data_IF_834057988750
#
_entry.id   IF_834057988750
#
_cell.length_a   1.000
_cell.length_b   1.000
_cell.length_c   1.000
_cell.angle_alpha   90.00
_cell.angle_beta   90.00
_cell.angle_gamma   90.00
#
_symmetry.space_group_name_H-M   'P 1'
#
loop_
_entity.id
_entity.type
_entity.pdbx_description
1 polymer ?
#
# COMPACT_ATOMS: atom_id res chain seq x y z
N UNK A 1 9.19 22.30 10.14
CA UNK A 1 8.55 21.26 11.41
C UNK A 1 8.66 20.00 10.64
N UNK A 2 9.43 18.88 11.14
CA UNK A 2 10.08 17.74 11.35
C UNK A 2 8.08 16.82 11.91
N UNK A 3 7.62 16.61 10.72
CA UNK A 3 6.58 15.36 10.91
C UNK A 3 6.90 13.72 10.90
N UNK A 4 6.96 13.38 12.08
CA UNK A 4 7.28 11.41 12.41
C UNK A 4 5.99 10.94 11.86
N UNK A 5 6.31 10.09 11.23
CA UNK A 5 5.66 8.86 10.67
C UNK A 5 6.28 7.39 10.75
N UNK A 6 5.02 6.17 10.70
CA UNK A 6 5.70 4.78 10.49
C UNK A 6 6.02 4.51 8.95
N UNK A 7 6.52 3.64 8.42
CA UNK A 7 6.49 2.84 7.34
C UNK A 7 6.30 1.60 7.43
N UNK A 8 5.92 0.93 5.99
CA UNK A 8 5.45 -0.52 5.74
C UNK A 8 4.47 -1.10 6.48
N UNK A 9 4.25 -2.02 7.01
CA UNK A 9 3.12 -2.59 7.32
C UNK A 9 3.22 -3.17 8.70
N UNK A 10 2.82 -3.53 9.81
CA UNK A 10 2.94 -4.22 10.92
C UNK A 10 2.00 -5.68 11.05
N UNK A 11 2.69 -6.69 11.50
CA UNK A 11 2.10 -7.70 12.11
C UNK A 11 2.42 -7.74 13.57
N UNK A 12 1.71 -7.60 14.19
CA UNK A 12 1.55 -7.75 15.61
C UNK A 12 1.88 -9.32 15.70
N UNK A 13 2.72 -9.57 16.48
CA UNK A 13 2.51 -11.42 17.18
C UNK A 13 1.21 -12.23 17.17
N UNK A 14 0.57 -11.33 17.90
CA UNK A 14 -1.13 -11.73 18.66
C UNK A 14 -1.56 -12.71 17.39
N UNK A 15 -1.47 -11.47 16.18
CA UNK A 15 -2.63 -11.71 14.75
C UNK A 15 -2.24 -13.21 14.08
N UNK A 16 -0.73 -13.70 14.44
CA UNK A 16 -0.36 -14.98 13.99
C UNK A 16 -1.46 -16.28 14.89
N UNK A 17 -0.95 -15.54 16.31
CA UNK A 17 -1.96 -16.71 17.13
C UNK A 17 -3.50 -16.72 16.72
N UNK A 18 -4.35 -15.74 16.76
CA UNK A 18 -5.23 -15.42 16.14
C UNK A 18 -6.15 -16.12 14.77
N UNK A 19 -5.02 -15.80 13.77
CA UNK A 19 -4.84 -16.78 12.75
C UNK A 19 -5.32 -18.19 13.02
N UNK A 20 -4.18 -18.51 13.62
CA UNK A 20 -3.81 -19.95 14.21
C UNK A 20 -5.32 -20.34 14.77
N UNK A 21 -5.76 -19.64 15.51
CA UNK A 21 -6.94 -20.11 16.16
C UNK A 21 -8.23 -20.38 15.44
N UNK A 22 -8.45 -19.14 14.37
CA UNK A 22 -9.32 -18.86 13.56
C UNK A 22 -8.85 -20.54 12.75
N UNK A 23 -7.93 -20.78 12.01
CA UNK A 23 -7.63 -21.78 11.44
C UNK A 23 -8.29 -22.79 11.62
N UNK A 24 -8.08 -23.48 12.96
CA UNK A 24 -8.22 -24.54 13.93
C UNK A 24 -9.49 -24.39 14.19
N UNK A 25 -10.75 -23.69 13.70
CA UNK A 25 -11.77 -23.43 14.50
C UNK A 25 -12.24 -22.90 15.87
N UNK A 26 -11.14 -22.48 16.63
CA UNK A 26 -11.18 -22.31 17.83
C UNK A 26 -11.90 -21.00 18.21
N UNK A 27 -12.05 -19.85 17.05
CA UNK A 27 -12.72 -18.81 17.40
C UNK A 27 -13.30 -18.34 15.79
N UNK A 28 -14.69 -18.20 16.24
CA UNK A 28 -15.07 -17.44 15.00
C UNK A 28 -14.59 -16.44 13.92
N UNK A 29 -14.70 -16.33 12.92
CA UNK A 29 -14.20 -15.12 11.52
C UNK A 29 -14.29 -13.86 12.44
N UNK A 30 -16.28 -13.34 12.57
CA UNK A 30 -16.54 -12.17 13.56
C UNK A 30 -15.27 -11.94 14.54
N UNK A 31 -15.16 -13.29 15.20
CA UNK A 31 -14.08 -13.06 16.49
C UNK A 31 -12.84 -12.28 16.28
N UNK A 32 -12.54 -13.23 14.69
CA UNK A 32 -11.32 -12.67 14.48
C UNK A 32 -11.29 -11.00 13.96
N UNK A 33 -12.12 -11.26 13.17
CA UNK A 33 -12.35 -9.25 12.16
C UNK A 33 -12.20 -8.36 13.52
N UNK A 34 -13.58 -8.15 14.92
CA UNK A 34 -13.19 -7.71 16.00
C UNK A 34 -11.73 -8.04 16.31
N UNK A 35 -11.09 -8.73 16.71
CA UNK A 35 -9.84 -8.90 17.22
C UNK A 35 -9.16 -7.85 16.46
N UNK A 36 -8.70 -8.15 15.18
CA UNK A 36 -7.80 -7.48 14.10
C UNK A 36 -8.50 -5.68 14.39
N UNK A 37 -9.39 -5.16 14.87
CA UNK A 37 -10.16 -4.42 14.80
C UNK A 37 -9.16 -3.26 16.31
N UNK A 38 -9.45 -4.65 17.42
CA UNK A 38 -8.21 -4.37 18.52
C UNK A 38 -7.26 -3.79 18.66
N UNK A 39 -6.58 -4.95 17.96
CA UNK A 39 -5.33 -4.66 17.58
C UNK A 39 -5.01 -3.16 16.39
N UNK A 40 -5.60 -2.75 15.65
CA UNK A 40 -5.38 -1.50 15.23
C UNK A 40 -5.76 -0.48 16.13
N UNK A 41 -6.66 -0.46 16.56
CA UNK A 41 -6.89 0.42 17.97
C UNK A 41 -5.46 0.63 19.11
N UNK A 42 -4.41 -0.58 19.53
CA UNK A 42 -3.30 -0.44 20.16
C UNK A 42 -2.01 0.03 19.26
N UNK A 43 -2.86 0.01 17.78
CA UNK A 43 -1.12 -0.15 17.14
C UNK A 43 -1.54 2.01 17.00
N UNK A 44 -2.68 2.13 16.78
CA UNK A 44 -2.46 3.55 16.75
C UNK A 44 -2.27 4.77 18.30
N UNK A 45 -2.71 3.43 19.31
CA UNK A 45 -2.43 4.21 20.83
C UNK A 45 -0.97 3.89 20.91
N UNK A 46 -0.24 3.54 20.69
CA UNK A 46 1.33 2.67 21.16
C UNK A 46 1.86 4.02 20.03
N UNK A 47 1.79 4.22 19.08
CA UNK A 47 1.83 5.21 18.24
C UNK A 47 2.04 6.56 18.24
N UNK A 48 0.85 6.83 18.93
CA UNK A 48 0.39 8.16 19.25
C UNK A 48 1.08 8.75 20.66
N UNK A 49 1.02 7.62 21.39
CA UNK A 49 1.90 7.70 22.54
C UNK A 49 3.17 8.13 22.69
N UNK A 50 3.97 7.46 21.87
CA UNK A 50 5.46 7.71 21.42
C UNK A 50 5.86 9.17 20.57
N UNK A 51 4.65 9.85 20.06
CA UNK A 51 5.04 10.98 19.63
C UNK A 51 4.87 11.27 18.18
N UNK A 52 4.35 9.62 17.44
CA UNK A 52 4.35 9.69 15.68
C UNK A 52 3.24 10.88 15.52
N UNK A 53 3.51 11.43 14.75
CA UNK A 53 2.31 12.66 14.23
C UNK A 53 1.49 12.36 13.31
N UNK A 54 1.80 11.36 12.10
CA UNK A 54 1.03 10.87 10.90
C UNK A 54 0.49 9.04 11.03
N UNK A 55 0.26 8.97 11.81
CA UNK A 55 -0.17 7.53 11.89
C UNK A 55 -0.57 6.85 10.55
N UNK A 56 -0.11 5.76 10.15
CA UNK A 56 -0.92 5.17 8.98
C UNK A 56 -2.71 4.47 9.61
N UNK A 57 -3.47 4.41 9.30
CA UNK A 57 -4.60 4.08 9.52
C UNK A 57 -5.09 2.59 9.27
N UNK A 58 -4.44 2.24 8.32
CA UNK A 58 -4.46 1.06 7.90
C UNK A 58 -3.21 -0.47 8.42
N UNK A 59 -2.47 0.02 9.10
CA UNK A 59 -1.18 -0.51 9.65
C UNK A 59 -1.41 -2.34 10.07
N UNK A 60 -2.46 -2.69 10.02
CA UNK A 60 -2.60 -4.17 10.89
C UNK A 60 -3.60 -4.89 9.81
N UNK A 61 -3.03 -5.37 9.29
CA UNK A 61 -3.76 -6.43 8.20
C UNK A 61 -3.64 -8.13 8.39
N UNK A 62 -4.78 -9.01 8.41
CA UNK A 62 -4.88 -10.26 8.53
C UNK A 62 -4.44 -10.92 7.07
N UNK A 63 -4.18 -10.37 5.77
CA UNK A 63 -3.55 -10.58 4.77
C UNK A 63 -2.42 -10.53 4.75
N UNK A 64 -2.30 -9.88 3.67
CA UNK A 64 -0.92 -9.00 2.81
C UNK A 64 -1.63 -8.13 1.89
N UNK A 65 -0.80 -6.32 2.00
CA UNK A 65 -1.06 -5.11 1.30
C UNK A 65 -2.12 -5.51 -0.05
N UNK A 66 -0.82 -6.19 -0.99
CA UNK A 66 -1.23 -6.74 -2.19
C UNK A 66 -2.70 -7.06 -2.05
N UNK A 67 -2.57 -8.14 -1.81
CA UNK A 67 -4.08 -9.31 -1.93
C UNK A 67 -5.07 -8.06 -1.51
N UNK A 68 -5.07 -6.95 -0.54
CA UNK A 68 -6.13 -5.84 -0.13
C UNK A 68 -6.44 -5.13 -1.15
N UNK A 69 -5.22 -4.91 -1.79
CA UNK A 69 -5.36 -3.66 -2.80
C UNK A 69 -6.03 -4.07 -4.10
N UNK A 70 -5.96 -5.45 -4.25
CA UNK A 70 -6.65 -6.32 -4.96
C UNK A 70 -8.06 -6.45 -4.56
N UNK A 71 -8.73 -6.46 -3.59
CA UNK A 71 -10.32 -6.43 -3.02
C UNK A 71 -10.35 -4.78 -2.83
N UNK A 72 -9.66 -4.00 -2.70
CA UNK A 72 -9.68 -2.29 -2.69
C UNK A 72 -10.76 -1.99 -4.41
N UNK A 73 -9.62 -2.92 -5.36
CA UNK A 73 -9.64 -2.60 -6.63
C UNK A 73 -10.85 -3.66 -7.15
N UNK A 74 -11.56 -4.30 -6.24
CA UNK A 74 -12.48 -5.44 -6.73
C UNK A 74 -12.57 -6.28 -7.43
N UNK A 75 -10.77 -6.93 -7.23
CA UNK A 75 -10.39 -8.36 -7.66
C UNK A 75 -10.48 -9.31 -6.65
N UNK A 76 -11.36 -10.46 -7.08
CA UNK A 76 -11.59 -11.45 -6.26
C UNK A 76 -12.80 -11.43 -5.71
N UNK A 77 -12.83 -11.95 -4.03
CA UNK A 77 -14.48 -12.10 -3.28
C UNK A 77 -14.72 -10.92 -3.10
N UNK A 78 -15.77 -10.71 -2.55
CA UNK A 78 -15.73 -9.02 -2.30
C UNK A 78 -16.26 -9.42 -0.54
N UNK A 79 -16.89 -10.14 -0.12
CA UNK A 79 -16.83 -10.41 1.37
C UNK A 79 -15.97 -10.67 2.23
N UNK A 80 -15.36 -9.95 3.11
CA UNK A 80 -14.35 -10.06 4.02
C UNK A 80 -14.04 -11.36 4.13
N UNK A 81 -14.88 -11.88 5.17
CA UNK A 81 -14.97 -13.23 5.66
C UNK A 81 -14.42 -14.21 4.54
N UNK A 82 -15.27 -14.43 3.52
CA UNK A 82 -14.69 -15.27 2.07
C UNK A 82 -13.26 -15.09 1.46
N UNK A 83 -12.98 -13.55 1.45
CA UNK A 83 -11.73 -13.72 1.03
C UNK A 83 -10.46 -13.91 2.12
N UNK A 84 -10.66 -13.77 3.39
CA UNK A 84 -9.96 -14.51 4.29
C UNK A 84 -10.14 -16.00 4.25
N UNK A 85 -11.17 -16.62 3.96
CA UNK A 85 -10.68 -18.37 3.64
C UNK A 85 -10.49 -18.50 2.33
N UNK A 86 -10.42 -17.74 1.49
CA UNK A 86 -9.70 -17.75 -0.48
C UNK A 86 -8.07 -17.69 0.28
N UNK A 87 -7.19 -16.79 0.72
CA UNK A 87 -6.34 -16.45 1.50
C UNK A 87 -5.51 -17.35 1.84
N UNK A 88 -6.19 -17.98 2.86
CA UNK A 88 -5.45 -19.20 3.85
C UNK A 88 -5.57 -20.52 3.62
N UNK A 89 -6.71 -21.04 2.73
CA UNK A 89 -7.23 -21.91 1.94
C UNK A 89 -7.50 -22.18 0.70
N UNK A 90 -7.31 -21.43 0.11
CA UNK A 90 -7.00 -21.83 -1.74
C UNK A 90 -5.79 -21.45 -1.86
N UNK A 91 -4.69 -22.16 -2.76
CA UNK A 91 -3.44 -22.12 -2.99
C UNK A 91 -3.50 -20.71 -3.91
N UNK A 92 -3.94 -20.04 -3.76
CA UNK A 92 -2.73 -18.71 -4.19
C UNK A 92 -1.68 -18.17 -4.68
N UNK A 93 -1.15 -18.17 -6.18
CA UNK A 93 0.10 -18.04 -6.41
C UNK A 93 0.74 -16.87 -5.45
N UNK A 94 1.54 -17.14 -4.96
CA UNK A 94 2.78 -16.16 -4.12
C UNK A 94 3.96 -15.97 -4.44
N UNK A 95 4.64 -14.82 -4.37
CA UNK A 95 5.87 -15.00 -4.92
C UNK A 95 6.96 -13.73 -3.41
N UNK A 96 8.13 -13.78 -3.46
CA UNK A 96 9.20 -12.81 -2.50
C UNK A 96 8.23 -11.11 -2.75
N UNK A 97 7.85 -10.59 -1.57
CA UNK A 97 7.83 -9.67 -1.45
C UNK A 97 9.42 -8.60 -1.84
N UNK A 98 9.47 -8.21 -2.44
CA UNK A 98 10.80 -7.84 -3.21
C UNK A 98 12.00 -8.27 -2.89
N UNK A 99 13.20 -7.86 -1.16
CA UNK A 99 13.87 -8.20 -0.89
C UNK A 99 13.70 -8.46 0.38
N UNK A 100 12.32 -8.57 1.39
CA UNK A 100 12.18 -8.84 2.20
C UNK A 100 11.14 -10.52 2.40
N UNK A 101 11.92 -11.02 3.30
CA UNK A 101 11.57 -12.85 3.49
C UNK A 101 10.43 -13.36 3.63
N UNK A 102 9.61 -12.32 3.27
CA UNK A 102 7.88 -12.91 2.99
C UNK A 102 7.42 -12.75 1.91
N UNK A 103 6.06 -13.81 1.67
CA UNK A 103 6.12 -13.54 0.43
C UNK A 103 4.12 -13.54 0.79
N UNK A 104 4.23 -13.00 -0.30
CA UNK A 104 2.89 -12.07 -0.85
C UNK A 104 1.77 -12.59 -1.46
N UNK A 105 0.48 -12.60 -1.57
CA UNK A 105 -0.35 -13.05 -2.84
C UNK A 105 -0.25 -12.42 -4.20
N UNK A 106 -0.01 -12.92 -5.20
CA UNK A 106 0.16 -12.76 -6.41
C UNK A 106 -1.20 -12.48 -7.17
N UNK A 107 -1.73 -11.26 -7.25
CA UNK A 107 -3.21 -11.06 -8.49
C UNK A 107 -2.92 -11.73 -8.97
N UNK A 108 -3.70 -12.05 -9.55
CA UNK A 108 -4.21 -13.06 -11.01
C UNK A 108 -5.19 -12.25 -12.03
N UNK A 109 -4.74 -11.57 -12.79
CA UNK A 109 -6.46 -10.71 -13.83
C UNK A 109 -6.13 -10.89 -15.00
N UNK A 110 -7.22 -11.20 -15.48
CA UNK A 110 -7.85 -11.57 -17.13
C UNK A 110 -7.34 -10.31 -18.27
N UNK A 111 -7.32 -10.68 -19.57
CA UNK A 111 -7.06 -9.43 -20.32
C UNK A 111 -8.58 -8.61 -20.18
N UNK A 112 -8.52 -7.59 -20.61
CA UNK A 112 -10.11 -6.65 -20.77
C UNK A 112 -10.39 -6.42 -18.98
N UNK A 113 -10.13 -7.23 -17.70
CA UNK A 113 -10.99 -6.54 -16.59
C UNK A 113 -10.93 -5.42 -16.30
N UNK A 114 -12.32 -5.78 -15.79
CA UNK A 114 -13.03 -4.22 -15.39
C UNK A 114 -12.63 -3.58 -13.54
N UNK A 115 -12.77 -2.99 -13.02
CA UNK A 115 -11.70 -2.29 -11.96
C UNK A 115 -12.59 -1.60 -11.38
N UNK A 116 -13.46 -1.91 -10.22
CA UNK A 116 -14.44 -1.40 -9.56
C UNK A 116 -14.07 -1.19 -8.14
N UNK A 117 -13.98 0.06 -7.35
CA UNK A 117 -13.90 0.20 -5.96
C UNK A 117 -14.89 -0.33 -5.08
N UNK A 118 -14.53 -1.01 -4.39
CA UNK A 118 -15.77 -1.99 -3.44
C UNK A 118 -14.88 -0.73 -2.18
N UNK A 119 -15.86 -0.55 -1.29
CA UNK A 119 -16.03 -0.40 0.12
C UNK A 119 -15.05 -1.42 1.15
N UNK A 120 -14.09 -1.00 1.19
CA UNK A 120 -12.62 -1.81 1.97
C UNK A 120 -12.44 -1.32 3.46
N UNK A 121 -11.37 -2.45 3.77
CA UNK A 121 -10.47 -1.87 5.12
C UNK A 121 -9.93 -0.78 5.52
N UNK A 122 -9.40 -0.02 4.17
CA UNK A 122 -8.43 0.51 4.17
C UNK A 122 -9.21 2.15 4.43
N UNK A 123 -10.62 2.39 3.59
CA UNK A 123 -11.79 3.70 4.09
C UNK A 123 -12.18 3.32 5.36
N UNK A 124 -12.69 2.32 5.69
CA UNK A 124 -13.48 2.50 6.87
C UNK A 124 -12.61 2.38 8.18
N UNK A 125 -11.38 2.01 7.84
CA UNK A 125 -9.92 2.37 8.99
C UNK A 125 -9.27 3.87 9.10
N UNK A 126 -9.54 4.40 8.05
CA UNK A 126 -9.28 5.75 7.81
C UNK A 126 -10.19 6.67 8.38
N UNK A 127 -12.09 6.19 7.86
CA UNK A 127 -13.11 6.69 8.94
C UNK A 127 -12.63 6.56 10.10
N UNK A 128 -12.62 5.61 10.73
CA UNK A 128 -12.45 5.18 11.84
C UNK A 128 -11.09 5.90 13.17
N UNK A 129 -9.84 5.82 12.26
CA UNK A 129 -8.91 6.83 12.88
C UNK A 129 -9.21 7.98 12.95
N UNK A 130 -9.49 8.90 11.88
CA UNK A 130 -10.27 9.96 12.02
C UNK A 130 -11.33 10.67 13.16
N UNK A 131 -12.21 9.55 13.17
CA UNK A 131 -13.10 9.72 14.43
C UNK A 131 -12.70 9.92 15.46
N UNK A 132 -11.35 9.08 15.81
CA UNK A 132 -10.92 9.25 17.63
C UNK A 132 -10.08 10.60 17.14
N UNK A 133 -9.66 11.25 16.51
CA UNK A 133 -9.69 12.40 16.58
C UNK A 133 -7.32 12.22 16.17
N UNK A 134 -7.39 10.60 15.23
CA UNK A 134 -5.91 11.23 14.92
C UNK A 134 -5.41 11.64 14.03
N UNK A 135 -4.57 12.16 13.78
CA UNK A 135 -3.74 12.86 12.06
C UNK A 135 -3.13 11.76 11.90
N UNK A 136 -3.99 10.96 10.74
CA UNK A 136 -3.87 9.58 10.07
C UNK A 136 -3.84 10.21 8.70
N UNK A 137 -3.38 9.17 7.75
CA UNK A 137 -2.95 8.71 6.52
C UNK A 137 -3.30 7.46 5.90
N UNK A 138 -3.78 7.56 5.44
CA UNK A 138 -4.07 5.89 4.09
C UNK A 138 -2.97 5.07 4.01
N UNK A 139 -2.53 3.93 3.59
CA UNK A 139 -1.12 3.37 2.99
C UNK A 139 -2.13 2.66 2.05
N UNK A 140 -1.58 2.87 0.49
CA UNK A 140 -1.93 2.27 -0.37
C UNK A 140 -0.63 1.19 -0.93
N UNK A 141 -1.03 0.20 -1.68
CA UNK A 141 0.54 -0.27 -2.20
C UNK A 141 0.42 0.93 -3.80
N UNK A 142 1.15 1.02 -4.03
CA UNK A 142 1.32 1.91 -4.97
C UNK A 142 1.09 1.22 -6.45
N UNK A 143 0.35 2.13 -7.62
CA UNK A 143 -0.07 1.46 -9.08
C UNK A 143 1.08 0.79 -9.79
N UNK A 144 2.37 0.94 -9.60
CA UNK A 144 3.15 0.46 -10.67
C UNK A 144 3.36 -0.75 -9.47
N UNK A 145 3.92 -0.87 -8.28
CA UNK A 145 4.45 -1.91 -7.34
C UNK A 145 3.25 -3.30 -7.70
N UNK A 146 1.82 -2.49 -7.44
CA UNK A 146 0.95 -3.56 -7.80
C UNK A 146 0.96 -4.11 -9.13
N UNK A 147 0.95 -3.40 -10.37
CA UNK A 147 0.71 -4.22 -11.48
C UNK A 147 2.27 -5.02 -11.42
N UNK A 148 3.41 -4.36 -10.84
CA UNK A 148 4.73 -5.35 -11.52
C UNK A 148 4.31 -6.68 -10.06
N UNK A 149 4.18 -6.71 -9.39
CA UNK A 149 3.48 -7.89 -8.33
C UNK A 149 2.12 -8.37 -8.65
N UNK A 150 1.78 -8.00 -9.90
CA UNK A 150 0.20 -8.95 -10.51
C UNK A 150 0.91 -9.56 -11.15
N UNK A 151 0.09 -10.53 -11.93
CA UNK A 151 0.60 -11.05 -13.58
C UNK A 151 -1.05 -11.35 -14.40
N UNK A 152 -0.48 -11.59 -15.46
CA UNK A 152 -1.89 -12.20 -16.10
C UNK A 152 -2.58 -13.55 -16.75
N UNK A 153 -3.78 -13.84 -16.60
CA UNK A 153 -3.80 -15.56 -16.81
C UNK A 153 -3.66 -16.32 -18.22
N UNK A 154 -3.36 -15.15 -19.28
CA UNK A 154 -3.00 -15.43 -20.81
C UNK A 154 -1.42 -15.18 -20.69
N UNK A 155 -0.64 -15.42 -19.45
CA UNK A 155 0.93 -15.92 -19.98
C UNK A 155 2.20 -14.83 -19.57
N UNK A 156 1.65 -13.54 -18.99
CA UNK A 156 1.99 -11.99 -18.84
C UNK A 156 2.84 -12.25 -17.41
N UNK A 157 4.09 -11.85 -17.47
CA UNK A 157 4.23 -12.38 -16.10
C UNK A 157 4.51 -10.72 -15.15
N UNK A 158 3.70 -10.15 -15.63
CA UNK A 158 3.20 -8.53 -15.19
C UNK A 158 2.10 -8.21 -15.88
N UNK A 159 1.09 -7.02 -14.82
CA UNK A 159 0.07 -6.55 -14.84
C UNK A 159 0.67 -5.39 -15.68
N UNK A 160 1.70 -4.71 -16.18
CA UNK A 160 2.06 -3.19 -16.27
C UNK A 160 0.94 -2.37 -17.73
N UNK A 161 0.95 -3.52 -18.64
CA UNK A 161 -0.18 -3.49 -19.53
C UNK A 161 -1.51 -3.18 -19.46
N UNK A 162 -2.30 -3.06 -17.98
CA UNK A 162 -3.29 -3.14 -17.56
C UNK A 162 -3.36 -1.33 -16.84
N UNK A 163 -2.19 -0.80 -16.99
CA UNK A 163 -2.43 0.89 -16.14
C UNK A 163 -3.53 1.12 -16.97
N UNK A 164 -4.04 1.90 -17.80
CA UNK A 164 -5.14 2.87 -18.38
C UNK A 164 -6.78 1.85 -17.73
N UNK A 165 -6.89 0.42 -17.69
CA UNK A 165 -7.87 0.35 -17.01
C UNK A 165 -7.82 0.42 -15.56
N UNK A 166 -6.99 0.46 -14.57
CA UNK A 166 -6.40 0.48 -13.53
C UNK A 166 -6.33 2.25 -13.16
N UNK A 167 -6.13 3.12 -13.85
CA UNK A 167 -6.11 4.23 -13.32
C UNK A 167 -7.52 4.88 -13.04
N UNK A 168 -8.68 4.73 -13.53
CA UNK A 168 -9.80 4.93 -12.94
C UNK A 168 -10.42 4.69 -11.52
N UNK A 169 -9.65 3.36 -11.34
CA UNK A 169 -10.22 2.70 -10.26
C UNK A 169 -9.31 3.29 -8.84
N UNK A 170 -8.06 3.11 -9.10
CA UNK A 170 -7.16 4.42 -7.92
C UNK A 170 -7.58 5.43 -7.85
N UNK A 171 -7.71 6.12 -8.90
CA UNK A 171 -8.36 7.87 -8.79
C UNK A 171 -9.63 7.36 -8.19
N UNK A 172 -10.49 7.06 -8.07
CA UNK A 172 -11.64 7.15 -7.36
C UNK A 172 -11.22 6.54 -6.09
N UNK A 173 -10.83 5.69 -5.46
CA UNK A 173 -10.18 5.83 -4.00
C UNK A 173 -9.76 6.91 -3.75
N UNK A 174 -8.82 7.23 -4.22
CA UNK A 174 -8.31 8.57 -3.84
C UNK A 174 -9.29 9.30 -3.80
N UNK A 175 -10.14 9.75 -4.56
CA UNK A 175 -11.25 10.89 -4.48
C UNK A 175 -12.23 10.34 -3.33
N UNK A 176 -12.81 9.28 -2.71
CA UNK A 176 -13.58 8.69 -1.99
C UNK A 176 -12.71 9.00 -0.40
N UNK A 177 -11.34 9.18 -0.44
CA UNK A 177 -10.18 9.29 0.68
C UNK A 177 -10.40 11.01 0.89
N UNK A 178 -10.14 11.54 -0.18
CA UNK A 178 -10.56 13.14 0.04
C UNK A 178 -11.44 13.38 0.78
N UNK A 179 -12.51 13.57 0.13
CA UNK A 179 -14.43 13.06 0.04
C UNK A 179 -14.56 12.94 1.73
N UNK A 180 -13.56 12.02 2.36
CA UNK A 180 -13.74 11.31 4.16
C UNK A 180 -12.89 12.30 4.30
N UNK A 181 -12.09 13.10 3.78
CA UNK A 181 -11.08 14.46 4.63
C UNK A 181 -9.71 13.49 4.76
N UNK A 182 -9.23 13.08 4.12
CA UNK A 182 -7.65 12.63 3.97
C UNK A 182 -6.78 13.72 3.66
N UNK A 183 -5.79 14.80 4.04
CA UNK A 183 -5.28 15.43 3.56
C UNK A 183 -3.72 14.96 3.35
N UNK A 184 -3.31 13.92 2.94
CA UNK A 184 -2.74 12.78 3.17
C UNK A 184 -2.96 11.55 2.59
N UNK A 185 -2.10 10.93 1.41
CA UNK A 185 -1.89 9.11 1.02
C UNK A 185 -0.41 8.84 1.06
N UNK A 186 -0.64 7.77 1.47
CA UNK A 186 0.64 7.32 1.32
C UNK A 186 0.54 6.12 0.06
N UNK A 187 1.77 6.20 -0.81
CA UNK A 187 1.51 5.00 -2.40
C UNK A 187 2.90 4.25 -1.44
N UNK A 188 3.00 3.18 -1.54
CA UNK A 188 3.97 1.81 -1.00
C UNK A 188 4.72 1.81 -2.53
N UNK A 189 5.49 1.49 -3.14
CA UNK A 189 6.13 1.82 -4.30
C UNK A 189 7.61 0.80 -4.13
N UNK A 190 7.88 -0.49 -3.88
CA UNK A 190 8.99 -0.78 -3.74
C UNK A 190 9.58 -1.26 -4.81
N UNK A 191 8.92 -1.14 -5.53
CA UNK A 191 8.99 -1.84 -6.99
C UNK A 191 10.54 -0.51 -7.44
N UNK A 192 10.54 0.71 -6.86
CA UNK A 192 11.86 1.29 -7.32
C UNK A 192 13.49 1.05 -6.74
N UNK A 193 12.63 0.09 -5.43
CA UNK A 193 14.07 -0.35 -5.33
C UNK A 193 15.03 -1.59 -5.92
N UNK A 194 14.39 -2.09 -6.98
CA UNK A 194 14.98 -2.93 -8.28
C UNK A 194 15.50 -2.16 -9.40
N UNK A 195 16.45 -2.03 -10.19
CA UNK A 195 16.11 -1.74 -11.66
C UNK A 195 15.41 -1.79 -12.20
N UNK A 196 14.82 -0.75 -12.79
CA UNK A 196 13.34 -0.65 -13.75
C UNK A 196 13.68 -0.25 -14.78
N UNK A 197 13.13 -1.48 -15.84
CA UNK A 197 13.48 -0.98 -17.57
C UNK A 197 13.16 0.55 -17.41
N UNK A 198 13.36 1.26 -18.77
CA UNK A 198 12.93 2.39 -18.60
C UNK A 198 11.33 2.86 -19.19
N UNK A 199 10.80 1.87 -19.50
CA UNK A 199 9.25 2.17 -20.18
C UNK A 199 8.68 1.84 -19.00
N UNK A 200 8.86 1.26 -17.38
CA UNK A 200 8.34 1.15 -16.01
C UNK A 200 8.40 2.55 -15.69
N UNK A 201 9.45 3.33 -15.27
CA UNK A 201 9.56 4.58 -14.95
C UNK A 201 8.75 6.11 -15.95
N UNK A 202 8.35 5.56 -17.25
CA UNK A 202 7.72 6.26 -17.83
C UNK A 202 6.53 5.94 -17.84
N UNK A 203 6.31 5.11 -17.35
CA UNK A 203 4.73 4.59 -17.38
C UNK A 203 4.53 5.19 -16.35
N UNK A 204 5.49 5.39 -14.94
CA UNK A 204 5.02 5.60 -13.11
C UNK A 204 4.74 7.18 -13.65
N UNK A 205 5.74 7.67 -14.58
CA UNK A 205 5.74 9.27 -14.62
C UNK A 205 3.77 9.87 -15.56
N UNK A 206 3.84 9.38 -16.44
CA UNK A 206 2.08 9.11 -17.02
C UNK A 206 1.38 8.52 -16.05
N UNK A 207 1.21 7.84 -15.16
CA UNK A 207 0.47 7.17 -14.34
C UNK A 207 0.02 8.42 -12.89
N UNK A 208 1.06 8.60 -12.79
CA UNK A 208 1.15 8.96 -11.25
C UNK A 208 0.58 11.03 -11.70
N UNK A 209 0.89 11.54 -12.68
CA UNK A 209 0.47 12.23 -13.64
C UNK A 209 -1.39 12.83 -13.75
N UNK A 210 -1.79 11.84 -14.26
CA UNK A 210 -2.76 11.96 -14.73
C UNK A 210 -3.72 11.20 -13.30
N UNK A 211 -3.31 10.17 -12.70
CA UNK A 211 -3.91 10.02 -11.22
C UNK A 211 -4.00 11.24 -10.34
N UNK A 212 -3.22 11.93 -9.99
CA UNK A 212 -3.22 13.05 -9.03
C UNK A 212 -3.60 14.54 -9.99
N UNK A 213 -3.91 14.00 -11.35
CA UNK A 213 -4.45 15.38 -11.95
C UNK A 213 -5.49 16.44 -11.37
N UNK A 214 -5.45 17.32 -11.07
CA UNK A 214 -6.37 18.50 -10.16
C UNK A 214 -7.39 17.76 -9.05
N UNK A 215 -6.55 16.90 -7.99
CA UNK A 215 -6.58 16.57 -6.82
C UNK A 215 -6.11 17.54 -5.71
N UNK A 216 -6.70 17.60 -4.44
CA UNK A 216 -6.34 18.61 -3.92
C UNK A 216 -6.11 17.39 -2.28
N UNK A 217 -4.58 16.58 -2.91
CA UNK A 217 -4.25 15.94 -1.66
C UNK A 217 -2.85 15.77 -1.67
N UNK A 218 -2.15 15.90 -0.53
CA UNK A 218 -0.48 15.58 -0.53
C UNK A 218 -0.35 14.01 -0.45
N UNK A 219 0.52 13.57 -1.50
CA UNK A 219 1.34 12.15 -1.21
C UNK A 219 2.60 11.96 -0.79
N UNK A 220 2.79 10.72 -0.27
CA UNK A 220 3.71 10.32 0.13
C UNK A 220 4.10 9.19 -0.65
N UNK A 221 5.41 8.98 -1.75
CA UNK A 221 5.44 8.10 -2.17
C UNK A 221 6.78 7.28 -1.76
N UNK A 222 6.77 6.02 -1.08
CA UNK A 222 7.71 5.91 -0.09
C UNK A 222 8.09 4.52 -0.90
N UNK A 223 9.33 4.58 -0.37
CA UNK A 223 10.24 3.44 -0.88
C UNK A 223 10.64 2.65 0.40
N UNK A 224 11.21 1.64 0.35
CA UNK A 224 12.04 0.42 1.40
C UNK A 224 12.11 -0.69 0.53
N UNK A 225 13.03 -1.48 1.67
CA UNK A 225 13.58 -2.29 1.40
C UNK A 225 14.80 -2.62 0.05
N UNK A 226 15.67 -1.12 0.00
CA UNK A 226 16.73 -0.78 -0.62
C UNK A 226 17.24 0.66 -0.92
N UNK A 227 17.98 0.98 -2.08
CA UNK A 227 17.94 2.08 -2.43
C UNK A 227 17.28 1.67 -3.83
N UNK A 228 17.08 3.42 -4.06
CA UNK A 228 16.35 3.53 -5.39
C UNK A 228 17.17 3.67 -6.40
N UNK A 229 18.72 4.11 -6.64
CA UNK A 229 19.81 3.60 -7.40
C UNK A 229 19.72 4.34 -8.68
N UNK A 230 19.57 3.97 -9.78
CA UNK A 230 19.47 4.70 -11.09
C UNK A 230 18.01 5.09 -11.44
N UNK A 231 16.76 4.77 -10.14
CA UNK A 231 15.71 5.09 -10.32
C UNK A 231 15.36 6.43 -9.67
N UNK A 232 16.34 6.46 -8.93
CA UNK A 232 16.30 8.29 -8.01
C UNK A 232 15.38 9.48 -8.72
N UNK A 233 16.70 9.50 -9.69
CA UNK A 233 16.31 10.71 -10.40
C UNK A 233 14.90 11.27 -11.05
N UNK A 234 14.44 9.58 -11.55
CA UNK A 234 12.73 9.27 -12.20
C UNK A 234 11.52 9.40 -11.34
N UNK A 235 11.97 9.06 -9.82
CA UNK A 235 11.24 8.77 -8.96
C UNK A 235 10.83 10.21 -7.85
N UNK A 236 12.08 11.09 -8.09
CA UNK A 236 12.15 12.26 -7.27
C UNK A 236 11.13 13.41 -8.32
N UNK A 237 10.78 13.13 -10.37
CA UNK A 237 10.21 14.04 -10.86
C UNK A 237 8.85 13.61 -10.36
N UNK A 238 8.42 12.14 -9.95
CA UNK A 238 6.72 12.09 -9.93
C UNK A 238 6.20 12.98 -9.52
N UNK A 239 4.88 13.28 -9.88
CA UNK A 239 4.10 14.88 -9.69
C UNK A 239 3.59 14.27 -7.66
N UNK A 240 4.31 13.97 -6.97
CA UNK A 240 4.10 13.35 -5.39
C UNK A 240 4.62 14.33 -4.78
N UNK A 241 4.28 15.00 -3.62
CA UNK A 241 4.15 16.20 -2.71
C UNK A 241 5.82 15.82 -1.66
N UNK A 242 5.65 14.38 -1.75
CA UNK A 242 7.02 14.10 -0.55
C UNK A 242 7.56 12.47 -0.92
N UNK A 243 8.67 12.21 -1.03
CA UNK A 243 9.55 10.87 -0.77
C UNK A 243 10.08 10.22 -0.09
N UNK A 244 9.78 9.04 0.23
CA UNK A 244 10.50 8.72 1.39
C UNK A 244 11.56 7.23 1.16
N UNK A 245 12.62 7.45 1.90
CA UNK A 245 13.91 6.51 1.27
C UNK A 245 14.47 5.49 2.69
N UNK A 246 14.76 4.93 2.34
CA UNK A 246 14.94 3.64 2.68
C UNK A 246 16.69 4.13 2.79
N UNK A 247 17.03 4.83 4.45
CA UNK A 247 18.48 4.78 4.92
C UNK A 247 19.29 4.17 5.58
N UNK A 248 18.33 3.31 6.02
CA UNK A 248 18.89 2.06 6.24
C UNK A 248 19.60 0.54 5.69
N UNK A 249 19.02 0.27 4.74
CA UNK A 249 19.13 -0.15 3.59
C UNK A 249 20.66 0.49 2.59
N UNK A 250 20.04 1.43 2.61
CA UNK A 250 21.46 2.59 1.70
C UNK A 250 21.39 3.97 2.35
N UNK A 251 22.03 4.00 2.93
CA UNK A 251 22.79 5.32 4.29
C UNK A 251 23.74 6.07 2.82
N UNK A 252 24.02 5.94 1.68
CA UNK A 252 24.29 6.84 1.36
C UNK A 252 23.78 7.39 0.29
N UNK A 253 22.44 7.11 -0.18
CA UNK A 253 21.84 8.24 -0.82
C UNK A 253 20.75 9.26 -0.19
N UNK A 254 21.36 9.25 1.09
CA UNK A 254 20.98 10.40 1.74
C UNK A 254 21.79 12.04 0.70
N UNK A 255 23.09 11.47 0.67
CA UNK A 255 23.87 12.50 -0.39
C UNK A 255 23.38 12.74 -1.32
N UNK A 256 22.82 12.15 -2.02
CA UNK A 256 22.24 12.31 -3.76
C UNK A 256 21.07 12.79 -3.35
N UNK A 257 20.28 12.56 -2.12
CA UNK A 257 19.18 13.10 -2.27
C UNK A 257 19.35 15.10 -1.91
N UNK A 258 20.34 15.06 -0.98
CA UNK A 258 20.26 16.25 -0.50
C UNK A 258 21.63 17.42 -1.15
N UNK A 259 22.20 16.82 -2.09
CA UNK A 259 22.65 17.81 -3.43
C UNK A 259 22.06 18.48 -4.51
N UNK A 260 20.79 18.07 -4.74
CA UNK A 260 19.65 18.61 -5.48
C UNK A 260 18.55 19.09 -4.85
N UNK A 261 17.88 20.39 -5.19
CA UNK A 261 16.94 21.06 -4.94
C UNK A 261 15.76 19.74 -6.18
N UNK A 262 15.16 19.37 -5.43
CA UNK A 262 13.89 18.73 -5.96
C UNK A 262 12.41 19.52 -5.55
N UNK A 263 11.95 20.32 -4.63
CA UNK A 263 11.09 20.75 -4.72
C UNK A 263 10.42 19.72 -3.65
N UNK A 264 10.83 18.73 -2.97
CA UNK A 264 9.85 17.95 -2.16
C UNK A 264 9.90 17.72 -0.30
N UNK A 265 9.05 17.30 -0.25
CA UNK A 265 9.31 16.96 1.22
C UNK A 265 10.44 15.54 1.10
N UNK A 266 10.86 15.67 1.82
CA UNK A 266 12.35 14.20 1.97
C UNK A 266 11.74 13.40 3.10
N UNK A 267 11.49 12.15 3.39
CA UNK A 267 11.16 12.11 4.33
C UNK A 267 12.16 10.22 4.68
#
# INVERSE_FOLDING_TARGET
MLISTTCGFFHPDDISGLLNAWQNSRITIEELLNERTAQQHISWNVQREHGIHHIPSNDVVLTDPVYNTAGLLGIGEKDPGRRLVDYYKKSLPKRKWYQMDIDFATPVMTSGQTFQVSETEVIEDFEKAKSEGLITRPVLVGPITFMDFSSISEGSENALGMWSALLPAYRRVIEILIEKGAEWIQFDEPCFTRPQKRDVTKLAEVFYTELLKGLDVKTCLTTYSGGLGDNLRRVMMLPVTAVHFDLISEPEQYTQVLDNDWGKVLS
#
